data_IF_512092432239
#
_entry.id   IF_512092432239
#
_cell.length_a   1.000
_cell.length_b   1.000
_cell.length_c   1.000
_cell.angle_alpha   90.00
_cell.angle_beta   90.00
_cell.angle_gamma   90.00
#
_symmetry.space_group_name_H-M   'P 1'
#
loop_
_entity.id
_entity.type
_entity.pdbx_description
1 polymer ?
#
# COMPACT_ATOMS: atom_id res chain seq x y z
N UNK A 1 -21.38 -33.51 1.59
CA UNK A 1 -21.27 -31.86 1.12
C UNK A 1 -20.45 -30.89 1.95
N UNK A 2 -19.21 -30.96 1.41
CA UNK A 2 -17.83 -29.84 1.94
C UNK A 2 -18.83 -28.90 1.15
N UNK A 3 -18.85 -27.44 2.37
CA UNK A 3 -19.12 -26.34 1.74
C UNK A 3 -18.16 -25.58 1.50
N UNK A 4 -17.56 -25.43 0.33
CA UNK A 4 -16.92 -24.56 0.04
C UNK A 4 -16.64 -23.19 0.51
N UNK A 5 -15.93 -23.08 1.38
CA UNK A 5 -15.89 -21.33 1.84
C UNK A 5 -15.56 -20.73 0.42
N UNK A 6 -16.53 -19.75 -0.04
CA UNK A 6 -16.10 -18.88 -1.09
C UNK A 6 -14.92 -17.94 -0.72
N UNK A 7 -13.36 -18.43 -1.27
CA UNK A 7 -12.24 -16.88 -0.95
C UNK A 7 -13.30 -15.89 -1.93
N UNK A 8 -13.79 -14.76 -1.50
CA UNK A 8 -14.07 -13.89 -2.54
C UNK A 8 -12.72 -13.49 -3.34
N UNK A 9 -12.42 -13.49 -4.45
CA UNK A 9 -11.23 -13.19 -5.16
C UNK A 9 -11.23 -11.33 -4.91
N UNK A 10 -9.86 -11.03 -4.42
CA UNK A 10 -9.45 -9.99 -4.28
C UNK A 10 -9.00 -9.07 -5.54
N UNK A 11 -9.55 -8.04 -5.79
CA UNK A 11 -8.91 -7.25 -6.80
C UNK A 11 -7.46 -6.82 -6.28
N UNK A 12 -6.61 -6.74 -7.18
CA UNK A 12 -5.42 -6.37 -7.01
C UNK A 12 -4.92 -5.53 -7.67
N UNK A 13 -4.83 -4.07 -7.86
CA UNK A 13 -4.03 -3.41 -9.05
C UNK A 13 -2.48 -2.96 -8.73
N UNK A 14 -1.99 -2.80 -9.43
CA UNK A 14 -0.29 -2.51 -9.21
C UNK A 14 0.16 -0.92 -9.92
N UNK A 15 0.38 -0.28 -9.06
CA UNK A 15 0.53 1.45 -9.95
C UNK A 15 2.32 1.54 -10.19
N UNK A 16 2.04 1.40 -11.19
CA UNK A 16 3.31 2.16 -12.31
C UNK A 16 3.52 3.73 -12.26
N UNK A 17 4.37 4.01 -12.62
CA UNK A 17 4.11 5.45 -12.99
C UNK A 17 6.02 5.71 -13.52
N UNK A 18 5.82 6.75 -14.33
CA UNK A 18 7.04 6.82 -15.80
C UNK A 18 8.38 7.71 -14.82
N UNK A 19 7.90 8.29 -13.36
CA UNK A 19 9.51 8.93 -12.57
C UNK A 19 8.57 9.28 -11.79
N UNK A 20 9.27 9.26 -10.84
CA UNK A 20 9.20 10.14 -9.55
C UNK A 20 8.23 11.56 -9.36
N UNK A 21 7.87 11.89 -8.20
CA UNK A 21 6.50 12.94 -8.58
C UNK A 21 5.50 12.73 -9.41
N UNK A 22 5.41 11.92 -10.47
CA UNK A 22 4.46 12.24 -11.25
C UNK A 22 2.80 11.30 -10.57
N UNK A 23 2.62 11.79 -9.23
CA UNK A 23 1.21 11.85 -8.46
C UNK A 23 0.99 10.06 -8.11
N UNK A 24 1.78 9.04 -8.28
CA UNK A 24 1.52 7.56 -7.80
C UNK A 24 0.55 7.62 -6.64
N UNK A 25 0.81 8.52 -5.59
CA UNK A 25 0.44 8.04 -4.40
C UNK A 25 -0.90 8.66 -4.78
N UNK A 26 -1.48 10.01 -5.17
CA UNK A 26 -2.14 10.62 -5.50
C UNK A 26 -3.40 9.41 -6.09
N UNK A 27 -3.11 9.22 -6.82
CA UNK A 27 -4.01 7.96 -8.31
C UNK A 27 -4.14 6.96 -6.93
N UNK A 28 -3.14 6.46 -6.23
CA UNK A 28 -3.30 5.28 -4.86
C UNK A 28 -4.85 5.70 -3.99
N UNK A 29 -4.11 6.66 -3.72
CA UNK A 29 -5.55 7.48 -2.61
C UNK A 29 -6.94 7.97 -3.40
N UNK A 30 -7.15 8.04 -4.81
CA UNK A 30 -8.54 8.27 -5.16
C UNK A 30 -8.71 6.67 -5.74
N UNK A 31 -8.25 5.84 -5.61
CA UNK A 31 -8.34 4.56 -6.11
C UNK A 31 -8.81 3.87 -4.64
N UNK A 32 -8.10 4.32 -3.77
CA UNK A 32 -8.41 3.91 -1.82
C UNK A 32 -9.99 4.50 -1.72
N UNK A 33 -10.37 5.90 -2.18
CA UNK A 33 -11.43 6.38 -1.94
C UNK A 33 -12.66 5.42 -3.13
N UNK A 34 -12.00 5.28 -4.31
CA UNK A 34 -13.28 4.90 -5.13
C UNK A 34 -13.52 3.46 -4.47
N UNK A 35 -12.89 2.77 -4.13
CA UNK A 35 -13.04 1.29 -3.53
C UNK A 35 -13.76 1.36 -2.42
N UNK A 36 -13.63 2.53 -0.96
CA UNK A 36 -14.23 2.28 -0.26
C UNK A 36 -15.59 2.37 -0.16
N UNK A 37 -16.14 3.43 -1.06
CA UNK A 37 -17.63 4.05 -1.82
C UNK A 37 -18.03 3.08 -2.50
N UNK A 38 -17.26 1.87 -3.71
CA UNK A 38 -17.99 1.13 -4.32
C UNK A 38 -18.58 -0.12 -3.64
N UNK A 39 -18.08 -0.09 -2.69
CA UNK A 39 -18.18 -1.62 -1.63
C UNK A 39 -17.68 -1.32 -0.75
N UNK A 40 -19.48 -0.75 0.31
CA UNK A 40 -19.21 -0.57 1.74
C UNK A 40 -19.23 -1.49 2.46
N UNK A 41 -18.84 -2.69 2.32
CA UNK A 41 -18.95 -3.68 3.16
C UNK A 41 -17.17 -4.51 3.49
N UNK A 42 -16.71 -4.13 2.08
CA UNK A 42 -15.29 -5.13 2.15
C UNK A 42 -14.39 -3.47 2.57
N UNK A 43 -13.29 -4.83 2.69
CA UNK A 43 -12.09 -3.60 3.53
C UNK A 43 -11.14 -3.23 1.96
N UNK A 44 -10.06 -2.26 2.21
CA UNK A 44 -9.79 -1.84 1.06
C UNK A 44 -7.80 -1.84 1.68
N UNK A 45 -7.30 -2.40 0.60
CA UNK A 45 -5.77 -2.45 1.10
C UNK A 45 -5.11 -1.59 0.37
N UNK A 46 -4.39 -0.81 1.21
CA UNK A 46 -2.89 -0.24 0.21
C UNK A 46 -1.53 -0.50 1.27
N UNK A 47 -0.64 -1.17 0.22
CA UNK A 47 0.63 -1.42 0.57
C UNK A 47 1.32 -0.70 -0.90
N UNK A 48 2.34 -0.22 0.01
CA UNK A 48 3.86 0.22 -0.56
C UNK A 48 5.08 -0.53 -0.14
N UNK A 49 5.66 -1.72 -0.77
CA UNK A 49 6.49 -2.88 -0.64
C UNK A 49 7.53 -1.78 -0.08
N UNK A 50 8.28 -0.60 -0.66
CA UNK A 50 9.65 0.04 -0.57
C UNK A 50 9.14 1.58 -0.41
N UNK A 51 9.21 1.57 0.87
CA UNK A 51 9.27 3.88 1.20
C UNK A 51 10.58 3.89 1.61
N UNK A 52 11.20 5.17 0.83
CA UNK A 52 12.21 5.92 0.86
C UNK A 52 12.57 7.13 1.25
N UNK A 53 12.40 7.63 2.53
CA UNK A 53 11.76 9.15 3.34
C UNK A 53 10.12 9.23 3.10
N UNK A 54 9.82 10.29 3.85
CA UNK A 54 8.32 10.74 3.38
C UNK A 54 7.67 9.20 4.33
N UNK A 55 6.06 9.75 4.28
CA UNK A 55 4.96 9.69 4.57
C UNK A 55 3.49 8.78 3.89
N UNK A 56 4.17 8.44 2.51
CA UNK A 56 2.98 8.06 1.67
C UNK A 56 1.34 7.73 2.87
N UNK A 57 1.88 6.53 3.22
CA UNK A 57 0.27 6.11 4.14
C UNK A 57 -0.45 7.14 4.81
N UNK A 58 0.17 8.12 5.30
CA UNK A 58 -0.59 9.74 5.82
C UNK A 58 -1.15 10.20 4.71
N UNK A 59 -1.16 10.46 3.36
CA UNK A 59 -1.30 10.86 2.01
C UNK A 59 -2.33 10.83 2.03
N UNK A 60 -2.11 9.00 1.61
CA UNK A 60 -3.04 7.69 1.19
C UNK A 60 -4.84 7.83 1.96
N UNK A 61 -4.39 7.94 3.42
CA UNK A 61 -5.19 8.28 4.92
C UNK A 61 -6.16 9.37 4.07
N UNK A 62 -5.48 10.67 4.47
CA UNK A 62 -6.02 11.88 4.21
C UNK A 62 -6.65 12.13 2.67
N UNK A 63 -6.25 11.75 2.27
CA UNK A 63 -6.73 12.00 0.57
C UNK A 63 -7.87 10.83 0.25
N UNK A 64 -7.18 9.55 0.76
CA UNK A 64 -7.90 8.39 -0.08
C UNK A 64 -9.60 8.00 1.26
N UNK A 65 -9.04 8.02 2.54
CA UNK A 65 -10.06 7.70 3.32
C UNK A 65 -10.73 9.02 3.93
N UNK A 66 -10.15 9.89 4.17
CA UNK A 66 -10.66 10.95 4.93
C UNK A 66 -11.24 11.20 5.79
N UNK A 67 -12.05 11.58 6.68
CA UNK A 67 -12.40 11.73 8.06
C UNK A 67 -13.42 10.83 8.62
N UNK A 68 -14.18 9.68 7.62
CA UNK A 68 -15.28 8.82 7.87
C UNK A 68 -14.77 7.57 8.69
N UNK A 69 -15.32 7.49 10.15
CA UNK A 69 -15.15 6.24 11.00
C UNK A 69 -15.01 4.92 10.45
N UNK A 70 -15.71 4.84 9.77
CA UNK A 70 -16.38 3.53 8.82
C UNK A 70 -15.17 3.01 8.31
N UNK A 71 -15.02 4.17 7.36
CA UNK A 71 -14.10 4.17 6.41
C UNK A 71 -12.86 4.03 6.97
N UNK A 72 -12.31 4.55 7.36
CA UNK A 72 -10.53 4.61 8.43
C UNK A 72 -10.94 3.33 9.22
N UNK A 73 -11.96 2.61 9.89
CA UNK A 73 -12.02 1.19 10.22
C UNK A 73 -11.72 -0.14 9.44
N UNK A 74 -12.33 0.26 7.53
CA UNK A 74 -12.46 -0.73 6.65
C UNK A 74 -10.73 -0.26 6.07
N UNK A 75 -9.76 0.62 5.81
CA UNK A 75 -9.11 1.12 5.49
C UNK A 75 -8.03 0.22 6.19
N UNK A 76 -6.94 -0.67 5.07
CA UNK A 76 -5.93 -0.84 5.81
C UNK A 76 -4.37 -0.75 4.60
N UNK A 77 -3.51 -0.37 5.32
CA UNK A 77 -2.60 0.38 4.45
C UNK A 77 -1.47 -0.07 5.33
N UNK A 78 0.28 -0.72 4.49
CA UNK A 78 1.00 -1.52 4.99
C UNK A 78 2.24 -0.36 4.32
N UNK A 79 3.27 -0.55 4.95
CA UNK A 79 4.65 -0.21 4.59
C UNK A 79 5.63 -1.32 5.06
N UNK A 80 5.85 -1.85 4.08
CA UNK A 80 6.69 -3.37 4.32
C UNK A 80 8.30 -3.49 4.94
N UNK A 81 8.89 -2.44 3.89
CA UNK A 81 10.24 -1.96 4.05
C UNK A 81 10.33 -0.35 4.21
N UNK A 82 11.14 0.59 5.18
CA UNK A 82 10.90 1.87 5.58
C UNK A 82 12.33 2.20 5.51
N UNK A 83 12.66 3.01 4.84
CA UNK A 83 13.95 3.69 5.31
C UNK A 83 13.71 5.26 5.84
N UNK A 84 14.23 6.07 5.99
CA UNK A 84 14.44 7.33 6.16
C UNK A 84 15.15 8.29 5.63
N UNK A 85 15.98 7.73 4.74
CA UNK A 85 17.00 8.46 3.43
C UNK A 85 16.21 8.60 2.59
N UNK A 86 15.59 9.87 1.78
CA UNK A 86 15.02 9.98 0.94
C UNK A 86 15.95 10.12 -0.44
N UNK A 87 16.28 8.42 -0.78
CA UNK A 87 17.10 8.38 -2.03
C UNK A 87 16.01 7.03 -2.06
N UNK A 88 16.79 6.37 -3.59
CA UNK A 88 16.14 5.20 -4.26
C UNK A 88 16.27 4.07 -3.16
N UNK A 89 15.46 2.91 -3.18
CA UNK A 89 15.73 2.12 -2.10
C UNK A 89 17.08 1.20 -2.12
N UNK A 90 17.92 1.01 -3.25
CA UNK A 90 19.01 0.43 -3.25
C UNK A 90 20.28 1.49 -2.82
N UNK A 91 19.91 2.37 -2.23
CA UNK A 91 20.79 3.45 -2.08
C UNK A 91 20.53 3.38 -0.87
N UNK A 92 19.68 4.07 -0.54
CA UNK A 92 18.79 3.64 0.99
C UNK A 92 19.31 2.99 1.93
N UNK A 93 18.99 1.79 1.72
CA UNK A 93 19.14 0.35 2.42
C UNK A 93 20.89 0.50 2.69
N UNK A 94 21.87 0.89 1.82
CA UNK A 94 22.93 0.60 1.71
C UNK A 94 23.40 1.57 2.48
N UNK A 95 22.85 3.09 2.54
CA UNK A 95 23.38 4.16 3.81
C UNK A 95 23.18 3.69 5.22
N UNK A 96 21.69 3.08 5.43
CA UNK A 96 21.52 2.63 6.47
C UNK A 96 21.83 1.60 7.61
N UNK A 97 22.46 0.98 6.42
CA UNK A 97 22.65 -0.54 6.50
C UNK A 97 21.23 -1.43 6.71
N UNK A 98 20.57 -1.47 6.05
CA UNK A 98 19.42 -2.35 5.94
C UNK A 98 18.87 -3.09 4.59
N UNK A 99 19.33 -3.61 4.21
CA UNK A 99 19.36 -4.34 2.85
C UNK A 99 18.30 -5.04 3.30
N UNK A 100 17.59 -5.83 1.97
CA UNK A 100 16.38 -6.43 1.97
C UNK A 100 16.81 -6.86 0.50
N UNK A 101 16.45 -8.59 0.38
CA UNK A 101 16.54 -9.41 -0.55
C UNK A 101 15.36 -9.26 -1.11
N UNK A 102 15.06 -9.81 -2.43
CA UNK A 102 13.53 -10.00 -3.50
C UNK A 102 13.01 -10.85 -2.88
N UNK A 103 13.51 -11.97 -2.18
CA UNK A 103 13.03 -13.06 -1.87
C UNK A 103 11.85 -12.12 -0.22
N UNK A 104 12.87 -11.76 0.34
CA UNK A 104 12.27 -10.68 1.16
C UNK A 104 10.79 -10.21 1.36
N UNK A 105 10.98 -9.04 0.11
CA UNK A 105 10.16 -8.13 -0.29
C UNK A 105 8.82 -9.16 -1.08
N UNK A 106 8.86 -10.26 -1.59
CA UNK A 106 8.10 -11.49 -2.46
C UNK A 106 7.40 -11.77 -1.07
N UNK A 107 8.14 -12.82 -0.07
CA UNK A 107 7.39 -13.19 0.87
C UNK A 107 6.76 -12.76 1.73
N UNK A 108 7.08 -11.39 2.24
CA UNK A 108 6.56 -9.84 3.09
C UNK A 108 4.99 -9.19 2.32
N UNK A 109 4.80 -9.67 0.85
CA UNK A 109 3.94 -9.25 -0.08
C UNK A 109 2.96 -10.48 -0.08
N UNK A 110 3.30 -11.38 0.10
CA UNK A 110 2.33 -12.44 0.21
C UNK A 110 1.73 -12.87 1.42
N UNK A 111 2.15 -12.23 2.61
CA UNK A 111 1.61 -12.19 3.85
C UNK A 111 1.12 -11.13 4.15
N UNK A 112 1.04 -10.34 3.21
CA UNK A 112 0.61 -8.31 3.34
C UNK A 112 -0.85 -8.78 3.63
#
# INVERSE_FOLDING_TARGET
RFKSSSSSSMQTHIIFGANTDVGKTLVSAGLVRSALHSNPSSPVGYIKPLQCGGNDESAVSRYGVGKDEADMKRFISRILFLWDTPASPHLASRVENKPVSDEEVISSLQEA
#
